data_IF_310010565747
#
_entry.id   IF_310010565747
#
_cell.length_a   1.000
_cell.length_b   1.000
_cell.length_c   1.000
_cell.angle_alpha   90.00
_cell.angle_beta   90.00
_cell.angle_gamma   90.00
#
_symmetry.space_group_name_H-M   'P 1'
#
loop_
_entity.id
_entity.type
_entity.pdbx_description
1 polymer ?
#
# COMPACT_ATOMS: atom_id res chain seq x y z
N UNK A 1 -52.23 0.72 -47.93
CA UNK A 1 -51.80 -0.31 -46.84
C UNK A 1 -51.02 0.64 -46.17
N UNK A 2 -51.31 0.72 -44.96
CA UNK A 2 -49.75 1.38 -43.86
C UNK A 2 -49.06 0.25 -44.11
N UNK A 3 -47.49 0.89 -44.49
CA UNK A 3 -46.19 -0.13 -44.39
C UNK A 3 -46.36 -0.39 -42.54
N UNK A 4 -46.35 -1.68 -42.28
CA UNK A 4 -45.45 -1.89 -40.59
C UNK A 4 -44.24 -0.93 -41.11
N UNK A 5 -44.15 -0.20 -39.44
CA UNK A 5 -43.47 0.74 -38.94
C UNK A 5 -42.05 -0.14 -39.05
N UNK A 6 -41.99 -1.81 -38.69
CA UNK A 6 -40.44 -2.58 -38.71
C UNK A 6 -40.28 -3.21 -40.04
N UNK A 7 -41.58 -3.01 -40.51
CA UNK A 7 -40.98 -3.08 -42.53
C UNK A 7 -40.11 -1.73 -43.18
N UNK A 8 -40.79 -0.77 -42.39
CA UNK A 8 -39.79 0.25 -43.05
C UNK A 8 -38.40 0.65 -41.79
N UNK A 9 -38.40 0.60 -41.32
CA UNK A 9 -36.96 0.76 -40.64
C UNK A 9 -36.25 -0.80 -41.24
N UNK A 10 -36.82 -1.59 -41.94
CA UNK A 10 -35.73 -2.67 -42.16
C UNK A 10 -35.79 -2.16 -43.52
N UNK A 11 -36.28 -1.83 -44.10
CA UNK A 11 -36.17 -1.09 -45.81
C UNK A 11 -35.03 0.54 -45.43
N UNK A 12 -34.97 0.71 -44.55
CA UNK A 12 -34.14 1.72 -44.53
C UNK A 12 -32.85 1.58 -43.89
N UNK A 13 -32.46 -0.02 -43.71
CA UNK A 13 -31.13 -0.56 -43.42
C UNK A 13 -30.83 -0.02 -42.03
N UNK A 14 -31.75 0.24 -41.23
CA UNK A 14 -31.55 0.82 -39.80
C UNK A 14 -30.86 -0.05 -38.61
N UNK A 15 -31.31 -1.59 -38.80
CA UNK A 15 -30.89 -2.55 -37.62
C UNK A 15 -29.73 -2.72 -38.50
N UNK A 16 -28.72 -3.02 -39.76
CA UNK A 16 -27.77 -3.14 -40.79
C UNK A 16 -27.09 -1.99 -39.85
N UNK A 17 -27.21 -1.00 -40.08
CA UNK A 17 -26.27 0.48 -40.32
C UNK A 17 -26.19 0.31 -38.29
N UNK A 18 -26.98 0.35 -37.68
CA UNK A 18 -26.80 0.24 -36.27
C UNK A 18 -25.96 -0.96 -35.91
N UNK A 19 -26.08 -1.85 -36.22
CA UNK A 19 -25.40 -2.99 -36.34
C UNK A 19 -23.77 -3.04 -36.70
N UNK A 20 -23.81 -2.35 -37.84
CA UNK A 20 -22.37 -2.38 -38.42
C UNK A 20 -21.58 -1.51 -37.74
N UNK A 21 -22.10 -0.62 -36.63
CA UNK A 21 -21.48 1.06 -35.56
C UNK A 21 -21.21 -0.05 -34.25
N UNK A 22 -21.98 -0.68 -34.07
CA UNK A 22 -21.74 -2.19 -33.01
C UNK A 22 -20.31 -2.04 -32.85
N UNK A 23 -20.47 -3.24 -33.73
CA UNK A 23 -19.31 -4.31 -34.56
C UNK A 23 -18.33 -2.79 -34.67
N UNK A 24 -18.11 -1.74 -35.32
CA UNK A 24 -16.92 -1.16 -35.43
C UNK A 24 -16.50 -0.15 -34.22
N UNK A 25 -17.45 0.18 -33.48
CA UNK A 25 -17.30 0.64 -31.90
C UNK A 25 -16.58 -0.03 -31.13
N UNK A 26 -17.24 -1.73 -31.01
CA UNK A 26 -16.37 -2.50 -29.77
C UNK A 26 -15.04 -3.05 -30.68
N UNK A 27 -15.06 -3.08 -31.93
CA UNK A 27 -13.23 -3.57 -32.45
C UNK A 27 -12.62 -2.40 -32.13
N UNK A 28 -13.13 -0.76 -32.04
CA UNK A 28 -12.01 -0.06 -31.58
C UNK A 28 -11.61 -0.07 -30.12
N UNK A 29 -12.93 -0.61 -29.39
CA UNK A 29 -12.42 -0.17 -28.13
C UNK A 29 -11.48 -1.48 -28.04
N UNK A 30 -12.06 -2.63 -28.19
CA UNK A 30 -11.45 -3.73 -27.82
C UNK A 30 -9.87 -3.87 -28.59
N UNK A 31 -9.40 -3.16 -29.51
CA UNK A 31 -8.27 -2.59 -30.17
C UNK A 31 -7.53 -1.82 -28.81
N UNK A 32 -7.84 -0.60 -28.62
CA UNK A 32 -7.57 -0.25 -27.52
C UNK A 32 -7.28 -0.79 -25.90
N UNK A 33 -8.42 -1.25 -25.87
CA UNK A 33 -7.68 -2.45 -24.73
C UNK A 33 -6.81 -3.58 -25.04
N UNK A 34 -6.43 -4.29 -26.19
CA UNK A 34 -5.27 -4.74 -26.76
C UNK A 34 -4.02 -3.69 -26.35
N UNK A 35 -4.19 -2.75 -26.96
CA UNK A 35 -3.12 -1.54 -26.83
C UNK A 35 -2.23 -1.11 -25.13
N UNK A 36 -3.42 -1.26 -24.64
CA UNK A 36 -3.63 -0.46 -22.81
C UNK A 36 -2.58 -2.07 -22.09
N UNK A 37 -2.70 -3.59 -22.25
CA UNK A 37 -1.91 -4.48 -21.98
C UNK A 37 -1.05 -4.56 -22.80
N UNK A 38 -0.88 -4.23 -24.01
CA UNK A 38 0.66 -4.49 -24.67
C UNK A 38 1.57 -3.63 -24.92
N UNK A 39 0.88 -1.94 -24.54
CA UNK A 39 1.96 -1.41 -24.78
C UNK A 39 1.73 0.09 -23.59
N UNK A 40 1.20 -0.37 -22.62
CA UNK A 40 0.99 0.91 -21.60
C UNK A 40 0.27 1.94 -22.00
N UNK A 41 -0.60 1.55 -22.81
CA UNK A 41 -1.74 2.50 -23.18
C UNK A 41 -2.40 3.26 -22.57
N UNK A 42 -2.95 4.77 -22.22
CA UNK A 42 -3.54 4.91 -20.87
C UNK A 42 -5.45 4.16 -21.11
N UNK A 43 -5.64 4.24 -20.04
CA UNK A 43 -6.97 3.53 -19.77
C UNK A 43 -7.94 4.54 -19.92
N UNK A 44 -7.75 5.78 -19.76
CA UNK A 44 -8.62 6.59 -20.17
C UNK A 44 -8.98 7.06 -21.42
N UNK A 45 -8.44 6.68 -22.58
CA UNK A 45 -8.59 6.57 -23.89
C UNK A 45 -9.54 5.39 -24.26
N UNK A 46 -9.68 4.34 -23.53
CA UNK A 46 -11.00 3.05 -23.29
C UNK A 46 -12.07 3.81 -22.99
N UNK A 47 -11.84 4.52 -21.94
CA UNK A 47 -13.27 5.10 -21.16
C UNK A 47 -14.12 6.28 -22.06
N UNK A 48 -13.44 7.41 -22.77
CA UNK A 48 -13.39 8.65 -23.62
C UNK A 48 -13.58 7.95 -25.08
N UNK A 49 -13.68 6.97 -25.46
CA UNK A 49 -14.09 5.65 -26.46
C UNK A 49 -15.23 5.16 -26.19
N UNK A 50 -15.42 4.62 -25.06
CA UNK A 50 -16.71 4.20 -25.08
C UNK A 50 -17.70 5.29 -24.87
N UNK A 51 -17.29 6.56 -24.28
CA UNK A 51 -18.57 7.55 -23.85
C UNK A 51 -19.09 8.03 -24.95
N UNK A 52 -17.63 7.90 -25.92
CA UNK A 52 -17.46 8.75 -27.77
C UNK A 52 -18.75 8.03 -28.24
N UNK A 53 -18.70 6.98 -28.32
CA UNK A 53 -19.14 5.77 -28.93
C UNK A 53 -20.75 5.73 -28.67
N UNK A 54 -21.14 5.54 -27.55
CA UNK A 54 -22.69 5.34 -26.71
C UNK A 54 -23.20 6.72 -27.19
N UNK A 55 -22.62 8.39 -26.83
CA UNK A 55 -23.08 9.56 -27.20
C UNK A 55 -23.63 9.87 -28.43
N UNK A 56 -22.68 9.13 -29.66
CA UNK A 56 -22.58 9.15 -30.89
C UNK A 56 -24.03 8.76 -31.67
N UNK A 57 -24.53 7.64 -30.63
CA UNK A 57 -25.67 6.45 -31.09
C UNK A 57 -27.08 7.38 -31.62
N UNK A 58 -27.26 8.58 -31.17
CA UNK A 58 -28.25 9.23 -31.40
C UNK A 58 -28.45 9.67 -32.95
N UNK A 59 -27.01 10.39 -33.30
CA UNK A 59 -26.78 10.77 -34.69
C UNK A 59 -26.88 9.94 -35.61
N UNK A 60 -26.41 8.51 -35.26
CA UNK A 60 -25.94 7.36 -36.43
C UNK A 60 -27.78 6.88 -36.25
N UNK A 61 -28.52 7.41 -35.30
CA UNK A 61 -29.78 6.49 -35.85
C UNK A 61 -30.54 7.38 -36.60
N UNK A 62 -30.62 8.60 -36.19
CA UNK A 62 -31.12 10.01 -37.33
C UNK A 62 -30.55 9.86 -38.58
N UNK A 63 -29.15 9.84 -38.40
CA UNK A 63 -28.41 9.51 -40.19
C UNK A 63 -29.26 8.05 -40.91
N UNK A 64 -28.88 7.22 -40.33
CA UNK A 64 -29.56 5.74 -40.49
C UNK A 64 -31.13 5.62 -41.01
N UNK A 65 -31.52 6.63 -40.42
CA UNK A 65 -33.15 6.78 -40.39
C UNK A 65 -33.41 7.30 -42.31
N UNK A 66 -32.89 8.95 -42.40
CA UNK A 66 -32.68 9.76 -43.32
C UNK A 66 -32.08 9.45 -45.03
N UNK A 67 -31.20 8.15 -44.16
CA UNK A 67 -30.09 7.98 -45.29
C UNK A 67 -29.89 6.92 -45.69
N UNK A 68 -30.63 5.83 -44.73
CA UNK A 68 -30.34 4.29 -44.75
C UNK A 68 -31.20 3.90 -46.23
N UNK A 69 -32.12 4.60 -47.16
CA UNK A 69 -32.66 4.52 -47.65
C UNK A 69 -32.16 4.76 -49.20
N UNK A 70 -32.48 3.47 -49.99
CA UNK A 70 -32.40 3.87 -51.64
C UNK A 70 -32.37 5.20 -52.39
N UNK A 71 -32.02 6.04 -52.31
CA UNK A 71 -32.49 7.33 -52.91
C UNK A 71 -31.37 8.47 -52.94
N UNK A 72 -31.49 9.71 -53.74
CA UNK A 72 -30.68 11.38 -54.13
C UNK A 72 -31.33 11.23 -52.31
N UNK A 73 -29.87 11.27 -51.75
CA UNK A 73 -29.59 12.38 -50.06
C UNK A 73 -29.67 13.69 -50.31
N UNK A 74 -30.77 13.83 -49.36
CA UNK A 74 -30.73 15.44 -48.96
C UNK A 74 -31.04 16.14 -47.54
N UNK A 75 -30.34 16.48 -46.87
CA UNK A 75 -30.16 16.73 -45.74
C UNK A 75 -31.19 17.32 -45.33
N UNK A 76 -31.79 16.58 -44.12
CA UNK A 76 -33.51 17.29 -43.89
C UNK A 76 -33.21 18.25 -42.92
N UNK A 77 -34.17 18.66 -42.28
CA UNK A 77 -34.28 19.87 -41.12
C UNK A 77 -33.40 19.03 -39.88
N UNK A 78 -34.04 17.90 -39.69
CA UNK A 78 -34.08 17.09 -38.66
C UNK A 78 -32.38 16.70 -38.28
N UNK A 79 -31.62 16.77 -39.25
CA UNK A 79 -30.38 16.04 -39.24
C UNK A 79 -29.31 17.85 -39.22
N UNK A 80 -29.80 18.77 -39.85
CA UNK A 80 -29.02 20.28 -39.97
C UNK A 80 -29.19 20.13 -38.26
N UNK A 81 -30.38 20.24 -37.65
CA UNK A 81 -30.37 20.33 -35.73
C UNK A 81 -29.96 19.28 -35.13
N UNK A 82 -29.93 18.02 -35.27
CA UNK A 82 -29.82 17.02 -34.15
C UNK A 82 -28.70 16.46 -34.30
N UNK A 83 -27.70 16.04 -35.51
CA UNK A 83 -26.57 16.02 -35.66
C UNK A 83 -25.90 17.13 -35.10
N UNK A 84 -25.98 18.43 -35.26
CA UNK A 84 -25.13 19.57 -34.53
C UNK A 84 -25.01 19.96 -33.18
N UNK A 85 -26.13 19.56 -32.68
CA UNK A 85 -26.78 19.28 -30.70
C UNK A 85 -26.02 18.41 -30.12
N UNK A 86 -25.73 16.88 -30.92
CA UNK A 86 -25.52 15.80 -30.32
C UNK A 86 -23.66 16.18 -30.30
N UNK A 87 -23.11 16.24 -31.34
CA UNK A 87 -22.04 16.64 -31.15
C UNK A 87 -21.55 18.21 -30.56
N UNK A 88 -21.97 18.78 -30.54
CA UNK A 88 -22.09 20.21 -29.33
C UNK A 88 -22.13 19.03 -27.80
N UNK A 89 -23.14 18.70 -27.22
CA UNK A 89 -23.07 17.59 -26.03
C UNK A 89 -21.83 16.80 -25.98
N UNK A 90 -21.46 16.07 -27.06
CA UNK A 90 -20.12 15.20 -26.44
C UNK A 90 -19.50 16.54 -26.12
N UNK A 91 -18.82 17.67 -27.25
CA UNK A 91 -17.85 18.23 -26.51
C UNK A 91 -18.21 19.20 -25.58
N UNK A 92 -19.10 19.16 -25.32
CA UNK A 92 -19.27 20.09 -24.02
C UNK A 92 -18.97 19.07 -22.59
N UNK A 93 -19.56 17.90 -23.10
CA UNK A 93 -19.35 16.84 -21.88
C UNK A 93 -18.02 16.49 -21.70
N UNK A 94 -17.10 16.51 -23.05
CA UNK A 94 -15.41 16.00 -23.10
C UNK A 94 -14.51 17.46 -21.86
N UNK A 95 -15.26 18.73 -22.26
CA UNK A 95 -14.31 19.55 -22.03
C UNK A 95 -14.52 19.91 -20.54
N UNK A 96 -15.89 19.65 -20.32
CA UNK A 96 -15.98 19.63 -18.93
C UNK A 96 -15.76 19.03 -17.79
N UNK A 97 -15.89 17.78 -18.38
CA UNK A 97 -15.11 16.59 -17.47
C UNK A 97 -13.47 16.39 -18.24
N UNK A 98 -12.81 17.49 -18.66
CA UNK A 98 -11.52 17.28 -19.07
C UNK A 98 -11.10 17.95 -17.85
N UNK A 99 -12.06 19.59 -18.01
CA UNK A 99 -12.03 20.30 -16.87
C UNK A 99 -11.85 20.26 -15.07
N UNK A 100 -12.90 19.36 -15.06
CA UNK A 100 -13.32 18.58 -14.18
C UNK A 100 -12.28 17.19 -13.64
N UNK A 101 -11.56 17.03 -14.48
CA UNK A 101 -11.12 15.77 -14.11
C UNK A 101 -11.89 14.32 -14.15
N UNK A 102 -12.73 14.54 -14.91
CA UNK A 102 -13.68 13.19 -14.68
C UNK A 102 -13.34 12.21 -15.19
N UNK A 103 -12.13 12.24 -16.65
CA UNK A 103 -12.07 11.07 -17.07
C UNK A 103 -10.40 10.47 -16.89
N UNK A 104 -9.77 11.31 -15.80
CA UNK A 104 -8.59 10.60 -15.56
C UNK A 104 -8.68 10.21 -13.99
N UNK A 105 -8.46 9.16 -13.67
CA UNK A 105 -8.44 8.55 -12.53
C UNK A 105 -7.35 9.17 -11.37
N UNK A 106 -7.81 10.37 -10.71
CA UNK A 106 -6.97 10.78 -9.94
C UNK A 106 -6.54 9.33 -8.57
N UNK A 107 -7.29 8.00 -8.60
CA UNK A 107 -7.34 7.42 -7.95
C UNK A 107 -6.03 6.43 -8.45
N UNK A 108 -5.06 6.47 -9.11
CA UNK A 108 -3.93 5.55 -9.23
C UNK A 108 -3.34 5.69 -7.92
N UNK A 109 -3.82 3.97 -7.37
CA UNK A 109 -2.92 3.43 -5.68
C UNK A 109 -1.39 4.04 -6.12
N UNK A 110 -0.97 4.73 -5.11
CA UNK A 110 0.05 5.93 -4.88
C UNK A 110 1.39 4.22 -5.31
N UNK A 111 1.70 4.68 -6.35
CA UNK A 111 2.78 3.36 -6.56
C UNK A 111 4.30 4.14 -7.07
N UNK A 112 4.50 5.16 -6.66
CA UNK A 112 6.15 5.56 -6.43
C UNK A 112 6.29 5.91 -5.70
N UNK A 113 7.74 5.14 -5.07
CA UNK A 113 8.96 5.43 -4.15
C UNK A 113 10.07 5.48 -4.36
N UNK A 114 10.63 6.63 -3.53
CA UNK A 114 11.80 6.70 -3.15
C UNK A 114 12.65 6.56 -2.32
N UNK A 115 13.64 5.52 -2.36
CA UNK A 115 14.28 4.74 -1.00
C UNK A 115 15.70 6.00 -1.11
N UNK A 116 15.64 6.81 -0.11
CA UNK A 116 17.06 7.35 0.55
C UNK A 116 17.63 6.77 1.34
N UNK A 117 18.50 6.40 1.46
CA UNK A 117 19.63 5.92 2.99
C UNK A 117 20.40 6.66 3.02
N UNK A 118 20.83 6.82 4.17
CA UNK A 118 21.88 8.28 5.31
C UNK A 118 22.44 7.71 6.04
N UNK A 119 24.22 8.76 6.24
CA UNK A 119 24.39 8.35 7.29
C UNK A 119 24.79 9.57 7.74
N UNK A 120 24.42 11.10 7.32
CA UNK A 120 24.92 12.47 6.70
C UNK A 120 24.35 12.92 8.48
N UNK A 121 26.08 13.50 9.11
CA UNK A 121 25.57 14.35 10.31
C UNK A 121 24.75 14.98 10.70
N UNK A 122 24.40 15.84 9.84
CA UNK A 122 23.46 16.91 9.99
C UNK A 122 22.25 16.53 10.79
N UNK A 123 21.79 14.98 10.84
CA UNK A 123 20.80 14.66 11.34
C UNK A 123 21.34 14.06 12.60
N UNK A 124 22.60 14.09 13.49
CA UNK A 124 22.96 13.39 14.73
C UNK A 124 22.60 14.32 15.73
N UNK A 125 22.34 15.75 15.44
CA UNK A 125 22.11 16.37 16.66
C UNK A 125 21.13 15.84 16.99
N UNK A 126 19.40 15.72 16.29
CA UNK A 126 18.48 15.67 16.70
C UNK A 126 18.26 13.97 17.26
N UNK A 127 19.35 13.19 17.73
CA UNK A 127 19.17 11.75 18.53
C UNK A 127 19.97 12.22 20.19
N UNK A 128 19.74 13.21 20.26
CA UNK A 128 20.31 13.44 21.51
C UNK A 128 19.06 14.37 22.58
N UNK A 129 18.15 14.61 21.80
CA UNK A 129 16.84 15.05 22.30
C UNK A 129 15.93 14.60 23.05
N UNK A 130 15.90 14.69 24.87
CA UNK A 130 14.50 14.28 25.54
C UNK A 130 13.38 14.18 25.19
N UNK A 131 13.12 14.71 24.51
CA UNK A 131 11.53 14.65 24.20
C UNK A 131 11.04 13.78 23.38
N UNK A 132 11.90 13.08 22.36
CA UNK A 132 11.60 12.81 21.61
C UNK A 132 11.88 11.15 21.07
N UNK A 133 12.24 10.62 22.56
CA UNK A 133 13.01 9.16 22.57
C UNK A 133 11.67 8.66 22.91
N UNK A 134 10.51 9.51 23.53
CA UNK A 134 9.49 8.55 23.85
C UNK A 134 8.36 8.80 22.70
N UNK A 135 8.71 8.89 21.62
CA UNK A 135 7.62 9.26 20.82
C UNK A 135 8.31 8.16 19.85
N UNK A 136 9.50 8.51 19.35
CA UNK A 136 10.26 7.80 18.19
C UNK A 136 11.07 6.60 18.87
N UNK A 137 11.21 6.60 20.18
CA UNK A 137 11.75 5.22 20.72
C UNK A 137 13.30 5.06 20.27
N UNK A 138 14.35 6.12 20.26
CA UNK A 138 15.33 6.13 20.03
C UNK A 138 15.63 7.42 20.26
N UNK A 139 16.48 7.45 21.86
CA UNK A 139 17.12 8.64 22.01
C UNK A 139 18.53 8.02 22.92
N UNK A 140 19.43 9.28 22.49
CA UNK A 140 20.69 8.55 23.27
C UNK A 140 20.92 9.85 24.23
N UNK A 141 21.76 9.21 25.40
CA UNK A 141 22.20 10.45 26.35
C UNK A 141 23.48 11.18 25.40
N UNK A 142 23.97 12.35 25.75
CA UNK A 142 24.70 12.85 25.20
C UNK A 142 26.08 12.65 26.52
N UNK A 143 25.71 12.41 26.98
CA UNK A 143 26.98 11.91 28.57
C UNK A 143 27.18 10.85 28.20
N UNK A 144 26.72 9.36 27.82
CA UNK A 144 27.01 8.22 27.75
C UNK A 144 27.59 8.08 26.28
N UNK A 145 26.92 8.55 24.91
CA UNK A 145 26.97 7.90 23.84
C UNK A 145 27.21 8.84 23.11
N UNK A 146 28.16 8.56 21.88
CA UNK A 146 28.73 9.29 21.08
C UNK A 146 28.11 8.53 19.41
N UNK A 147 27.22 9.34 18.74
CA UNK A 147 26.74 8.73 17.56
C UNK A 147 27.79 9.28 16.57
N UNK A 148 27.52 8.44 15.61
CA UNK A 148 29.11 8.89 14.08
C UNK A 148 28.62 8.36 13.37
N UNK A 149 28.48 8.94 11.87
CA UNK A 149 28.14 8.41 10.68
C UNK A 149 28.92 6.62 10.42
N UNK A 150 28.04 6.02 9.56
CA UNK A 150 29.01 4.60 9.00
C UNK A 150 29.86 5.24 7.96
N UNK A 151 30.74 4.10 7.88
CA UNK A 151 31.68 4.29 6.76
C UNK A 151 31.07 4.26 5.29
N UNK A 152 31.56 4.80 4.23
CA UNK A 152 31.06 5.37 2.95
C UNK A 152 30.93 4.01 2.61
N UNK A 153 31.59 2.78 2.39
CA UNK A 153 31.65 1.39 2.32
C UNK A 153 30.71 0.70 2.47
N UNK A 154 30.34 0.80 4.16
CA UNK A 154 28.81 0.29 4.77
C UNK A 154 27.53 0.82 4.11
N UNK A 155 27.70 2.15 4.31
CA UNK A 155 26.64 2.95 3.25
C UNK A 155 26.44 2.40 2.16
N UNK A 156 27.03 1.92 1.12
CA UNK A 156 26.99 1.92 -0.08
C UNK A 156 26.65 0.33 -0.23
N UNK A 157 27.00 -0.28 0.65
CA UNK A 157 26.28 -1.81 1.37
C UNK A 157 25.42 -1.86 1.27
N UNK A 158 25.14 -1.32 2.44
CA UNK A 158 23.06 -1.37 2.67
C UNK A 158 22.46 -0.82 1.74
N UNK A 159 22.84 0.27 1.13
CA UNK A 159 21.90 0.99 -0.60
C UNK A 159 21.82 -0.06 -1.19
N UNK A 160 22.79 -0.86 -1.63
CA UNK A 160 22.77 -1.71 -2.56
C UNK A 160 22.01 -2.81 -2.75
N UNK A 161 22.28 -3.36 -1.12
CA UNK A 161 21.44 -4.72 -0.93
C UNK A 161 20.10 -4.80 -0.66
N UNK A 162 19.87 -3.28 0.08
CA UNK A 162 18.12 -2.85 0.41
C UNK A 162 17.82 -2.63 -0.56
N UNK A 163 17.93 -1.55 -1.72
CA UNK A 163 17.49 -1.61 -2.88
C UNK A 163 17.33 -3.02 -3.97
N UNK A 164 17.64 -3.49 -3.81
CA UNK A 164 17.93 -4.75 -4.90
C UNK A 164 17.09 -5.59 -3.89
N UNK A 165 17.03 -5.87 -2.94
CA UNK A 165 15.68 -6.70 -2.52
C UNK A 165 14.23 -5.99 -2.41
N UNK A 166 14.03 -4.91 -2.60
CA UNK A 166 13.25 -3.86 -2.85
C UNK A 166 12.70 -3.97 -4.02
N UNK A 167 13.36 -3.72 -4.96
CA UNK A 167 12.90 -4.01 -6.50
C UNK A 167 12.64 -5.49 -6.70
N UNK A 168 13.42 -6.72 -6.16
CA UNK A 168 12.97 -7.87 -6.23
C UNK A 168 11.62 -8.36 -6.03
N UNK A 169 11.13 -7.86 -4.79
CA UNK A 169 10.61 -8.21 -3.95
C UNK A 169 8.78 -7.55 -4.75
N UNK A 170 8.97 -6.23 -5.49
CA UNK A 170 7.92 -5.83 -6.02
C UNK A 170 7.57 -5.82 -7.28
N UNK A 171 8.58 -6.59 -7.62
CA UNK A 171 9.16 -6.57 -9.12
C UNK A 171 7.80 -7.24 -10.25
N UNK A 172 6.98 -8.01 -9.05
CA UNK A 172 5.41 -8.28 -10.08
C UNK A 172 4.45 -7.44 -10.05
N UNK A 173 4.36 -6.19 -9.63
CA UNK A 173 3.76 -5.24 -9.07
C UNK A 173 3.49 -3.61 -10.24
N UNK A 174 2.56 -3.11 -10.34
CA UNK A 174 3.25 -1.98 -11.01
C UNK A 174 3.90 -1.01 -10.15
N UNK A 175 5.01 -1.27 -9.42
CA UNK A 175 5.75 -0.49 -8.74
C UNK A 175 6.28 0.56 -8.89
N UNK A 176 6.88 1.69 -9.04
CA UNK A 176 7.82 2.32 -9.43
C UNK A 176 8.76 2.71 -8.37
N UNK A 177 9.93 1.63 -7.64
CA UNK A 177 10.53 1.56 -6.94
C UNK A 177 12.07 2.24 -7.29
N UNK A 178 12.82 3.80 -6.99
CA UNK A 178 13.90 4.30 -7.01
C UNK A 178 14.68 4.79 -6.17
N UNK A 179 16.02 4.90 -6.20
CA UNK A 179 16.59 5.80 -5.09
C UNK A 179 17.99 6.34 -5.99
N UNK A 180 18.88 6.59 -5.09
CA UNK A 180 19.78 7.80 -5.66
C UNK A 180 20.63 6.82 -5.76
N UNK A 181 21.80 7.26 -7.82
CA UNK A 181 22.57 6.18 -8.20
C UNK A 181 24.33 7.22 -8.35
N UNK A 182 24.21 8.28 -7.92
CA UNK A 182 25.39 9.47 -7.95
C UNK A 182 25.45 9.96 -7.07
N UNK A 183 26.68 10.63 -6.51
CA UNK A 183 27.05 10.83 -5.04
C UNK A 183 25.79 12.68 -5.56
N UNK A 184 26.13 13.03 -6.71
CA UNK A 184 24.82 14.40 -6.91
C UNK A 184 23.21 13.67 -6.86
N UNK A 185 23.27 12.75 -6.92
CA UNK A 185 21.07 12.39 -6.38
C UNK A 185 21.53 12.23 -4.60
N UNK A 186 22.90 11.88 -4.20
CA UNK A 186 22.74 11.47 -2.95
C UNK A 186 23.11 12.61 -2.17
N UNK A 187 23.95 13.57 -2.66
CA UNK A 187 23.75 14.86 -1.76
C UNK A 187 22.33 15.80 -1.69
N UNK A 188 21.88 15.80 -2.80
CA UNK A 188 20.75 16.67 -3.22
C UNK A 188 19.26 16.00 -2.73
N UNK A 189 19.38 14.36 -1.80
CA UNK A 189 18.63 13.86 -1.24
C UNK A 189 18.99 14.17 0.79
N UNK A 190 20.46 14.43 0.78
CA UNK A 190 20.33 15.31 2.17
C UNK A 190 20.14 16.49 2.25
N UNK A 191 19.84 17.23 0.84
CA UNK A 191 19.31 18.80 1.64
C UNK A 191 17.88 18.82 2.04
N UNK A 192 17.40 17.03 2.04
CA UNK A 192 16.30 17.25 2.57
C UNK A 192 15.75 17.52 4.03
N UNK A 193 15.06 18.23 4.63
CA UNK A 193 15.12 18.60 5.82
C UNK A 193 14.58 17.42 7.22
N UNK A 194 15.38 17.59 7.96
CA UNK A 194 15.62 16.65 9.26
C UNK A 194 13.61 16.36 9.74
N UNK A 195 13.82 14.92 9.45
CA UNK A 195 12.33 14.33 10.03
C UNK A 195 11.99 14.87 11.39
N UNK A 196 13.13 14.64 12.31
CA UNK A 196 12.99 14.88 13.43
C UNK A 196 13.20 15.86 13.97
N UNK A 197 13.38 16.71 13.53
CA UNK A 197 13.52 18.59 13.40
C UNK A 197 12.12 18.78 13.45
N UNK A 198 11.25 18.51 12.55
CA UNK A 198 10.02 18.76 12.16
C UNK A 198 8.63 17.99 13.12
N UNK A 199 9.22 17.33 13.48
CA UNK A 199 7.78 16.40 14.44
C UNK A 199 8.85 17.40 16.01
N UNK A 200 9.76 17.48 15.98
CA UNK A 200 10.27 18.42 17.68
C UNK A 200 9.22 19.46 17.20
N UNK A 201 9.23 20.31 16.28
CA UNK A 201 8.15 21.71 16.25
C UNK A 201 7.39 21.72 16.58
N UNK A 202 6.76 20.66 15.96
CA UNK A 202 4.89 19.72 15.67
C UNK A 202 4.61 19.81 17.15
N UNK A 203 5.76 18.84 18.00
CA UNK A 203 5.26 18.30 19.57
C UNK A 203 5.26 19.73 20.42
N UNK A 204 6.38 20.54 20.40
CA UNK A 204 6.83 21.56 21.26
C UNK A 204 5.94 22.74 20.98
N UNK A 205 5.01 22.54 19.85
CA UNK A 205 3.58 23.73 19.65
C UNK A 205 2.07 23.17 19.62
N UNK A 206 2.28 21.60 19.73
CA UNK A 206 1.20 21.02 19.93
C UNK A 206 0.76 20.82 21.34
N UNK A 207 -0.48 21.73 22.20
CA UNK A 207 -1.21 21.88 23.09
C UNK A 207 -2.59 20.62 23.09
N UNK A 208 -3.59 21.07 23.95
CA UNK A 208 -4.15 20.17 23.98
C UNK A 208 -5.33 20.79 22.57
N UNK A 209 -4.99 21.56 22.06
CA UNK A 209 -6.11 21.54 21.12
C UNK A 209 -5.52 21.76 19.70
N UNK A 210 -6.83 21.76 19.11
CA UNK A 210 -6.59 21.44 17.32
C UNK A 210 -6.03 22.05 16.60
N UNK A 211 -4.80 21.30 16.26
CA UNK A 211 -4.02 22.34 15.14
C UNK A 211 -4.75 22.95 14.04
N UNK A 212 -4.99 24.00 14.28
CA UNK A 212 -5.41 24.93 12.78
C UNK A 212 -4.68 25.11 11.54
N UNK A 213 -5.16 24.92 10.67
CA UNK A 213 -4.36 24.97 9.25
C UNK A 213 -3.45 25.68 9.11
N UNK A 214 -3.87 27.49 9.69
CA UNK A 214 -2.57 28.22 9.19
C UNK A 214 -1.50 28.22 10.15
N UNK A 215 -1.39 27.26 11.34
CA UNK A 215 -0.27 27.11 12.31
C UNK A 215 0.41 25.92 11.53
N UNK A 216 -0.08 24.82 10.87
CA UNK A 216 0.56 24.04 9.71
C UNK A 216 1.41 23.99 9.08
N UNK A 217 0.42 25.20 8.44
CA UNK A 217 1.05 25.90 7.32
C UNK A 217 2.33 26.77 7.70
N UNK A 218 2.38 27.79 8.78
CA UNK A 218 3.11 28.16 9.28
C UNK A 218 4.70 27.01 9.40
N UNK A 219 4.43 26.18 10.56
CA UNK A 219 5.32 25.31 10.74
C UNK A 219 5.88 24.45 9.55
N UNK A 220 4.71 24.19 8.49
CA UNK A 220 5.08 23.62 6.94
C UNK A 220 6.62 24.58 6.73
N UNK A 221 6.49 26.02 6.49
CA UNK A 221 7.22 26.97 6.25
C UNK A 221 8.41 27.24 6.68
N UNK A 222 8.65 26.76 7.81
CA UNK A 222 9.89 26.73 8.87
C UNK A 222 10.49 25.17 8.44
N UNK A 223 10.11 24.30 8.39
CA UNK A 223 10.37 23.40 8.86
C UNK A 223 10.47 22.20 7.74
N UNK A 224 9.84 22.36 6.55
CA UNK A 224 9.62 22.12 5.38
C UNK A 224 9.24 22.69 4.66
N UNK A 225 10.52 23.90 3.87
CA UNK A 225 10.57 24.67 3.15
C UNK A 225 10.44 23.86 1.25
N UNK A 226 9.76 24.39 0.52
CA UNK A 226 9.72 23.56 -0.71
C UNK A 226 11.00 23.60 -1.75
N UNK A 227 11.55 24.67 -1.49
CA UNK A 227 12.78 24.77 -2.26
C UNK A 227 13.78 23.66 -2.56
N UNK A 228 13.92 22.85 -1.34
CA UNK A 228 14.86 21.17 -0.87
C UNK A 228 14.17 20.07 -2.42
N UNK A 229 13.09 20.67 -2.16
CA UNK A 229 12.39 19.62 -2.69
C UNK A 229 12.00 19.41 -4.38
N UNK A 230 11.85 21.22 -4.47
CA UNK A 230 12.11 21.17 -5.69
C UNK A 230 13.45 21.01 -6.36
N UNK A 231 14.59 21.13 -5.89
CA UNK A 231 15.55 20.77 -5.99
C UNK A 231 15.99 18.98 -6.29
N UNK A 232 15.38 18.22 -5.38
CA UNK A 232 15.43 17.08 -5.59
C UNK A 232 15.02 16.25 -6.73
N UNK A 233 13.75 17.00 -6.56
CA UNK A 233 12.32 16.91 -8.22
C UNK A 233 13.38 17.02 -9.69
N UNK A 234 13.70 18.50 -9.85
CA UNK A 234 14.54 18.77 -10.78
C UNK A 234 15.94 17.91 -11.27
N UNK A 235 16.67 17.56 -9.87
CA UNK A 235 17.54 16.42 -10.02
C UNK A 235 17.17 14.96 -10.68
N UNK A 236 15.92 13.92 -10.00
CA UNK A 236 15.79 13.14 -9.77
C UNK A 236 14.62 12.85 -11.61
N UNK A 237 14.47 13.97 -11.93
CA UNK A 237 13.52 13.69 -12.99
C UNK A 237 14.02 13.80 -14.66
N UNK A 238 15.68 14.36 -14.52
CA UNK A 238 16.48 14.11 -15.91
C UNK A 238 16.64 12.51 -15.59
N UNK A 239 16.66 12.16 -14.91
CA UNK A 239 17.29 10.27 -15.05
C UNK A 239 15.79 9.57 -15.23
N UNK A 240 14.91 10.04 -14.41
CA UNK A 240 13.98 9.26 -14.39
C UNK A 240 12.48 10.05 -15.04
N UNK A 241 12.15 10.27 -16.59
CA UNK A 241 11.31 11.04 -16.85
C UNK A 241 10.12 10.87 -16.26
N UNK A 242 9.07 11.88 -15.69
CA UNK A 242 7.64 11.90 -15.25
C UNK A 242 8.03 10.72 -13.58
N UNK A 243 8.97 11.19 -13.10
CA UNK A 243 9.02 10.74 -11.51
C UNK A 243 8.96 11.70 -10.82
N UNK A 244 7.98 11.42 -10.08
CA UNK A 244 7.46 12.29 -8.94
C UNK A 244 7.09 11.37 -7.75
N UNK A 245 7.76 10.75 -6.63
CA UNK A 245 7.25 10.06 -6.02
C UNK A 245 5.80 10.02 -4.99
N UNK A 246 5.22 9.15 -4.91
CA UNK A 246 4.20 9.53 -3.88
C UNK A 246 4.22 9.44 -2.57
N UNK A 247 5.52 8.56 -2.33
CA UNK A 247 6.08 8.56 -0.93
C UNK A 247 7.97 8.54 -0.88
N UNK A 248 8.47 8.89 -0.05
CA UNK A 248 9.75 8.92 0.06
C UNK A 248 9.85 8.09 1.27
N UNK A 249 10.84 7.12 1.21
CA UNK A 249 11.25 6.68 2.30
C UNK A 249 12.63 6.56 2.95
N UNK A 250 13.54 7.89 4.01
CA UNK A 250 14.74 8.23 4.44
C UNK A 250 15.08 7.50 5.10
N UNK A 251 16.12 6.42 5.65
CA UNK A 251 16.48 5.83 6.42
C UNK A 251 17.77 6.30 6.82
N UNK A 252 18.00 6.75 8.48
CA UNK A 252 19.21 6.92 8.98
C UNK A 252 19.52 6.24 9.28
N UNK A 253 21.17 6.09 9.23
CA UNK A 253 21.81 4.69 9.63
C UNK A 253 23.33 5.47 10.40
N UNK A 254 23.32 5.08 11.80
CA UNK A 254 24.33 5.48 12.88
C UNK A 254 25.07 4.42 13.53
N UNK A 255 26.40 4.78 13.84
CA UNK A 255 26.96 3.74 14.81
C UNK A 255 26.74 4.18 16.13
N UNK A 256 26.57 3.94 17.39
CA UNK A 256 26.69 3.96 18.42
C UNK A 256 27.66 3.74 19.33
N UNK A 257 28.40 4.71 20.21
CA UNK A 257 29.61 4.21 20.48
C UNK A 257 29.49 4.94 22.20
N UNK A 258 29.97 3.75 23.04
CA UNK A 258 29.90 3.68 24.84
C UNK A 258 31.26 4.94 25.03
N UNK A 259 30.65 6.07 25.51
CA UNK A 259 31.87 6.92 25.63
C UNK A 259 32.70 6.68 26.60
N UNK A 260 32.04 6.22 28.12
CA UNK A 260 33.06 5.62 28.89
C UNK A 260 34.34 4.52 28.64
N UNK A 261 33.57 3.73 27.32
CA UNK A 261 34.75 2.33 27.15
C UNK A 261 35.55 3.12 25.64
N UNK A 262 34.71 3.90 25.15
CA UNK A 262 35.10 3.98 23.68
C UNK A 262 34.93 3.04 22.32
N UNK A 263 34.29 1.99 23.24
CA UNK A 263 33.78 1.04 22.51
C UNK A 263 32.30 0.73 21.64
N UNK A 264 32.09 0.79 20.36
CA UNK A 264 31.37 0.63 19.28
C UNK A 264 29.96 -0.54 19.99
N UNK A 265 29.55 -0.09 20.24
CA UNK A 265 28.21 -0.96 20.62
C UNK A 265 27.34 -1.55 20.00
N UNK A 266 27.30 -1.08 18.51
CA UNK A 266 26.46 -1.04 17.03
C UNK A 266 26.27 -0.52 16.26
N UNK A 267 25.25 -0.60 15.19
CA UNK A 267 24.56 0.26 14.42
C UNK A 267 23.07 0.15 14.67
N UNK A 268 22.25 1.35 14.91
CA UNK A 268 21.27 1.75 15.02
C UNK A 268 20.53 2.35 13.33
N UNK A 269 19.35 2.30 13.20
CA UNK A 269 18.62 2.63 12.18
C UNK A 269 17.59 3.26 12.26
N UNK A 270 16.86 4.29 11.63
CA UNK A 270 15.45 4.87 12.02
C UNK A 270 14.87 5.00 10.54
N UNK A 271 13.88 4.54 10.12
CA UNK A 271 13.14 4.96 8.90
C UNK A 271 12.06 5.93 8.90
N UNK A 272 12.15 6.89 7.96
CA UNK A 272 11.06 7.83 7.76
C UNK A 272 10.12 7.55 6.92
N UNK A 273 9.16 7.91 6.97
CA UNK A 273 8.27 7.84 5.54
C UNK A 273 7.62 9.52 5.40
N UNK A 274 7.90 9.81 4.57
CA UNK A 274 7.26 10.87 4.11
C UNK A 274 6.41 10.87 3.29
N UNK A 275 5.38 11.58 3.24
CA UNK A 275 3.89 11.77 1.78
C UNK A 275 4.20 12.75 1.71
N UNK A 276 3.60 12.25 0.05
CA UNK A 276 3.58 13.55 -0.74
C UNK A 276 2.38 14.70 0.00
N UNK A 277 2.77 15.70 -0.28
CA UNK A 277 1.53 17.13 0.25
C UNK A 277 0.97 17.49 -0.62
N UNK A 278 -0.41 17.13 -1.02
CA UNK A 278 -1.58 17.10 -1.72
C UNK A 278 -2.16 18.33 -2.07
N UNK A 279 -1.77 19.34 -1.19
CA UNK A 279 -2.23 20.62 -0.82
C UNK A 279 -1.51 21.99 -1.63
N UNK A 280 -1.17 21.50 -2.96
CA UNK A 280 -0.38 22.05 -3.99
C UNK A 280 1.01 22.59 -4.26
N UNK A 281 1.56 22.11 -2.94
CA UNK A 281 2.59 22.49 -2.78
C UNK A 281 3.63 21.21 -2.54
N UNK A 282 4.97 21.58 -3.72
CA UNK A 282 5.94 20.55 -4.34
C UNK A 282 6.67 19.93 -2.62
N UNK A 283 5.86 19.08 -1.66
CA UNK A 283 6.84 19.04 -0.77
C UNK A 283 6.37 17.87 -0.03
N UNK A 284 7.02 17.23 1.08
CA UNK A 284 6.64 16.02 1.51
C UNK A 284 6.43 16.41 3.33
N UNK A 285 5.73 15.51 3.42
CA UNK A 285 5.53 15.74 5.26
C UNK A 285 5.92 14.37 5.81
N UNK A 286 7.01 13.98 6.86
CA UNK A 286 6.94 13.07 7.77
C UNK A 286 5.91 13.08 8.56
N UNK A 287 5.46 11.67 8.51
CA UNK A 287 4.65 11.38 9.47
C UNK A 287 4.41 9.66 9.89
N UNK A 288 5.94 8.51 9.41
CA UNK A 288 5.54 7.65 10.49
C UNK A 288 7.05 7.44 10.36
N UNK A 289 6.89 6.52 11.26
CA UNK A 289 8.40 6.22 12.01
C UNK A 289 8.47 4.73 12.80
N UNK A 290 9.83 3.61 12.55
CA UNK A 290 9.85 2.08 13.42
C UNK A 290 11.25 2.29 14.46
N UNK A 291 9.90 2.68 15.63
CA UNK A 291 11.83 2.90 16.75
C UNK A 291 11.83 1.17 16.45
N UNK A 292 13.01 1.04 16.43
CA UNK A 292 13.91 -0.30 16.67
C UNK A 292 15.06 -0.01 17.44
N UNK A 293 14.99 -0.22 18.89
CA UNK A 293 16.04 0.03 19.64
C UNK A 293 17.51 -1.03 19.80
N UNK A 294 17.49 -1.87 18.87
CA UNK A 294 18.50 -3.18 18.98
C UNK A 294 19.23 -2.26 18.10
N UNK A 295 20.73 -2.84 18.55
CA UNK A 295 21.93 -2.41 18.24
C UNK A 295 22.26 -3.46 17.06
N UNK A 296 22.68 -3.11 16.21
CA UNK A 296 23.74 -4.49 15.07
C UNK A 296 24.75 -4.14 14.84
N UNK A 297 25.65 -5.85 15.14
CA UNK A 297 26.57 -5.81 14.93
C UNK A 297 26.80 -6.82 13.53
N UNK A 298 25.86 -7.34 12.97
CA UNK A 298 26.03 -8.15 11.84
C UNK A 298 25.47 -7.62 10.99
N UNK A 299 26.04 -6.87 9.76
CA UNK A 299 25.68 -6.43 8.49
C UNK A 299 24.18 -7.30 7.57
N UNK A 300 24.01 -8.38 8.04
CA UNK A 300 23.06 -9.55 7.40
C UNK A 300 21.67 -8.82 7.81
N UNK A 301 21.78 -8.82 9.32
CA UNK A 301 20.63 -9.03 10.46
C UNK A 301 20.26 -7.35 10.10
N UNK A 302 20.97 -6.75 10.30
CA UNK A 302 20.48 -5.05 9.97
C UNK A 302 20.28 -4.86 8.40
N UNK A 303 20.33 -5.67 7.57
CA UNK A 303 20.09 -5.44 6.02
C UNK A 303 18.71 -6.33 6.03
N UNK A 304 18.53 -7.24 6.66
CA UNK A 304 17.14 -8.15 6.58
C UNK A 304 16.11 -7.12 7.74
N UNK A 305 16.10 -6.56 8.46
CA UNK A 305 15.45 -5.77 9.82
C UNK A 305 14.73 -4.29 8.64
N UNK A 306 16.28 -3.73 7.99
CA UNK A 306 15.58 -2.76 7.59
C UNK A 306 14.93 -3.21 6.32
N UNK A 307 15.02 -4.01 5.52
CA UNK A 307 14.25 -4.46 4.33
C UNK A 307 12.57 -4.77 5.19
N UNK A 308 12.63 -5.52 5.77
CA UNK A 308 11.39 -6.06 6.62
C UNK A 308 10.44 -4.66 6.76
N UNK A 309 11.40 -3.26 7.60
CA UNK A 309 10.53 -2.56 7.86
C UNK A 309 9.62 -1.62 6.56
N UNK A 310 10.74 -1.67 5.13
CA UNK A 310 10.65 -0.57 3.96
C UNK A 310 9.51 -1.37 3.17
N UNK A 311 9.48 -3.20 3.34
CA UNK A 311 8.46 -3.60 2.47
C UNK A 311 7.41 -3.26 2.98
N UNK A 312 7.42 -3.51 4.74
CA UNK A 312 5.94 -3.42 4.97
C UNK A 312 5.33 -2.09 4.55
N UNK A 313 5.96 -1.00 4.55
CA UNK A 313 5.50 0.38 4.72
C UNK A 313 5.33 0.55 2.72
N UNK A 314 5.89 0.04 2.18
CA UNK A 314 5.96 0.42 0.56
C UNK A 314 4.46 -0.64 0.63
N UNK A 315 4.06 -1.79 0.93
CA UNK A 315 3.12 -2.61 1.21
C UNK A 315 1.77 -2.03 1.50
N UNK A 316 1.85 -1.35 2.62
CA UNK A 316 0.74 -0.94 2.99
C UNK A 316 -0.04 0.24 2.93
N UNK A 317 1.01 1.11 1.80
CA UNK A 317 0.84 2.10 0.93
C UNK A 317 0.25 2.06 -0.54
N UNK A 318 0.87 0.80 -1.18
CA UNK A 318 0.83 0.45 -2.39
C UNK A 318 -0.58 -0.52 -2.82
N UNK A 319 -0.44 -1.44 -1.59
CA UNK A 319 -1.67 -2.62 -1.89
C UNK A 319 -2.75 -2.34 -1.12
N UNK A 320 -2.66 -1.70 -0.08
CA UNK A 320 -3.52 -1.57 1.20
C UNK A 320 -3.03 -2.42 2.97
N UNK A 321 -4.30 -3.24 3.25
CA UNK A 321 -4.13 -4.41 4.19
C UNK A 321 -3.20 -4.67 4.18
N UNK A 322 -2.26 -5.57 5.25
CA UNK A 322 -1.54 -6.35 5.42
C UNK A 322 -2.66 -7.72 5.12
N UNK A 323 -3.99 -7.29 5.56
CA UNK A 323 -5.05 -8.72 5.62
C UNK A 323 -5.54 -9.12 4.36
N UNK A 324 -5.21 -10.38 4.33
CA UNK A 324 -5.50 -10.89 2.63
C UNK A 324 -7.11 -11.32 2.74
N UNK A 325 -7.20 -11.76 3.60
CA UNK A 325 -8.42 -12.72 3.65
C UNK A 325 -8.81 -13.39 4.67
N UNK A 326 -9.53 -14.27 4.99
CA UNK A 326 -10.82 -14.59 5.80
C UNK A 326 -10.44 -16.40 4.97
N UNK A 327 -10.50 -17.20 6.57
CA UNK A 327 -10.25 -18.65 6.26
C UNK A 327 -11.95 -19.01 6.44
N UNK A 328 -12.50 -19.21 4.91
CA UNK A 328 -13.97 -20.11 4.75
C UNK A 328 -14.69 -21.30 5.17
N UNK A 329 -13.28 -22.42 4.86
CA UNK A 329 -13.46 -23.37 5.06
C UNK A 329 -11.77 -24.44 5.49
N UNK A 330 -12.59 -25.22 6.65
CA UNK A 330 -10.88 -26.07 6.18
C UNK A 330 -11.19 -27.34 5.62
N UNK A 331 -9.64 -27.77 5.29
CA UNK A 331 -9.22 -29.24 4.57
C UNK A 331 -9.11 -29.96 5.43
N UNK A 332 -8.96 -31.00 4.65
CA UNK A 332 -8.35 -32.47 4.82
C UNK A 332 -6.94 -31.71 4.86
N UNK A 333 -5.86 -32.73 5.03
CA UNK A 333 -4.10 -32.35 4.77
C UNK A 333 -3.83 -30.93 5.24
N UNK A 334 -3.99 -30.92 6.57
CA UNK A 334 -3.92 -29.03 7.03
C UNK A 334 -4.33 -28.44 6.03
N UNK A 335 -4.80 -28.28 4.92
CA UNK A 335 -5.26 -27.24 4.00
C UNK A 335 -6.69 -26.36 4.17
N UNK A 336 -6.95 -25.42 3.64
CA UNK A 336 -7.80 -24.24 4.06
C UNK A 336 -7.83 -23.34 2.91
N UNK A 337 -9.25 -23.05 2.93
CA UNK A 337 -9.93 -21.85 1.94
C UNK A 337 -10.02 -20.69 2.62
N UNK A 338 -9.43 -19.67 1.82
CA UNK A 338 -9.17 -18.06 1.91
C UNK A 338 -10.98 -17.78 1.02
N UNK A 339 -10.96 -16.54 1.44
CA UNK A 339 -11.37 -15.48 0.61
C UNK A 339 -11.07 -14.14 0.92
N UNK A 340 -10.39 -13.73 -0.39
CA UNK A 340 -10.07 -12.23 -0.16
C UNK A 340 -11.15 -11.56 -0.01
N UNK A 341 -10.06 -10.73 0.69
CA UNK A 341 -11.15 -9.39 1.09
C UNK A 341 -10.72 -8.07 -0.58
N UNK A 342 -9.95 -8.30 -1.27
CA UNK A 342 -9.77 -7.57 -2.12
C UNK A 342 -9.57 -8.26 -3.11
N UNK A 343 -10.03 -8.56 -4.26
CA UNK A 343 -10.32 -9.74 -4.97
C UNK A 343 -9.02 -9.14 -6.47
N UNK A 344 -8.58 -8.00 -6.17
CA UNK A 344 -7.68 -7.29 -7.00
C UNK A 344 -6.11 -7.36 -6.30
N UNK A 345 -6.61 -7.95 -5.12
CA UNK A 345 -4.91 -8.64 -3.81
C UNK A 345 -3.91 -9.54 -4.68
N UNK A 346 -2.70 -8.76 -5.19
CA UNK A 346 -1.98 -9.65 -6.02
C UNK A 346 -1.81 -10.65 -4.85
N UNK A 347 -1.74 -11.79 -4.84
CA UNK A 347 -1.60 -13.34 -4.05
C UNK A 347 -1.21 -14.32 -5.11
N UNK A 348 0.09 -14.95 -4.69
CA UNK A 348 0.82 -15.67 -6.10
C UNK A 348 1.20 -16.97 -5.57
N UNK A 349 1.19 -17.96 -6.02
CA UNK A 349 1.58 -19.44 -5.29
C UNK A 349 3.01 -19.38 -4.91
N UNK A 350 3.02 -20.32 -3.78
CA UNK A 350 4.37 -20.33 -2.77
C UNK A 350 4.44 -19.23 -2.15
N UNK A 351 3.57 -18.26 -2.23
CA UNK A 351 3.84 -17.19 -1.07
C UNK A 351 3.23 -17.55 0.22
N UNK A 352 4.04 -16.54 1.41
CA UNK A 352 3.76 -17.27 2.71
C UNK A 352 2.65 -16.15 3.27
N UNK A 353 1.62 -16.58 3.69
CA UNK A 353 0.83 -16.34 4.57
C UNK A 353 1.04 -16.42 6.19
N UNK A 354 0.37 -15.53 7.34
CA UNK A 354 0.14 -15.99 8.76
C UNK A 354 -0.98 -15.22 9.04
N UNK A 355 -1.29 -15.92 10.12
CA UNK A 355 -2.62 -15.79 11.09
C UNK A 355 -1.72 -15.17 12.10
N UNK A 356 -2.42 -14.28 13.09
CA UNK A 356 -2.41 -13.84 14.32
C UNK A 356 -3.70 -13.66 14.96
N UNK A 357 -3.23 -14.39 16.17
CA UNK A 357 -4.11 -15.08 16.64
C UNK A 357 -4.92 -13.48 17.70
N UNK A 358 -6.29 -13.27 17.67
CA UNK A 358 -7.07 -12.20 18.31
C UNK A 358 -7.97 -12.70 18.65
N UNK A 359 -8.30 -12.55 20.40
CA UNK A 359 -9.39 -12.26 21.44
C UNK A 359 -10.30 -11.64 21.30
N UNK A 360 -11.26 -11.01 20.50
CA UNK A 360 -12.33 -9.95 20.92
C UNK A 360 -13.40 -10.40 21.82
N UNK A 361 -12.92 -9.90 23.22
CA UNK A 361 -13.66 -10.16 24.38
C UNK A 361 -15.11 -10.25 24.41
N UNK A 362 -15.42 -8.78 23.67
CA UNK A 362 -16.72 -8.93 23.81
C UNK A 362 -17.76 -9.72 22.64
N UNK A 363 -16.92 -10.52 21.95
CA UNK A 363 -18.14 -11.32 20.32
C UNK A 363 -17.20 -12.67 21.20
N UNK A 364 -15.94 -13.25 21.12
CA UNK A 364 -16.05 -14.44 20.83
C UNK A 364 -14.76 -15.24 21.68
N UNK A 365 -14.08 -13.77 22.37
CA UNK A 365 -12.92 -13.98 22.90
C UNK A 365 -12.23 -14.92 24.03
N UNK A 366 -13.25 -14.86 25.17
CA UNK A 366 -13.22 -15.47 26.04
C UNK A 366 -13.81 -17.17 25.51
N UNK A 367 -13.86 -17.48 24.73
CA UNK A 367 -14.65 -18.99 24.30
C UNK A 367 -12.99 -19.35 23.86
N UNK A 368 -12.62 -18.55 22.97
CA UNK A 368 -12.09 -18.87 21.77
C UNK A 368 -10.77 -19.16 22.79
N UNK A 369 -10.16 -18.16 23.91
CA UNK A 369 -8.96 -18.50 24.98
C UNK A 369 -9.03 -19.41 25.71
N UNK A 370 -10.46 -19.93 26.15
CA UNK A 370 -10.78 -20.87 27.04
C UNK A 370 -10.58 -22.04 26.31
N UNK A 371 -10.78 -22.38 24.98
CA UNK A 371 -10.64 -23.59 24.18
C UNK A 371 -9.17 -23.90 23.73
N UNK A 372 -8.04 -22.52 23.48
CA UNK A 372 -6.93 -22.43 23.01
C UNK A 372 -6.32 -23.00 24.99
N UNK A 373 -6.50 -22.86 25.68
CA UNK A 373 -5.70 -23.12 27.10
C UNK A 373 -6.08 -24.33 27.34
N UNK A 374 -7.49 -25.00 27.02
CA UNK A 374 -7.49 -26.52 27.21
C UNK A 374 -6.98 -27.17 25.98
N UNK A 375 -6.61 -26.97 25.65
CA UNK A 375 -5.62 -27.86 23.92
C UNK A 375 -4.19 -28.16 24.36
N UNK A 376 -4.25 -26.56 25.34
CA UNK A 376 -2.68 -26.45 25.59
C UNK A 376 -2.21 -27.27 26.69
N UNK A 377 -2.91 -27.42 27.56
CA UNK A 377 -3.17 -28.09 28.90
C UNK A 377 -3.22 -29.81 28.43
N UNK A 378 -4.11 -29.57 27.78
CA UNK A 378 -4.29 -31.01 27.02
C UNK A 378 -2.83 -31.67 26.31
N UNK A 379 -2.37 -31.15 25.92
CA UNK A 379 -0.70 -31.16 24.78
C UNK A 379 0.30 -31.58 25.93
N UNK A 380 0.53 -30.23 26.82
CA UNK A 380 1.91 -30.59 27.90
C UNK A 380 1.32 -31.86 28.78
N UNK A 381 0.19 -32.33 28.72
CA UNK A 381 -0.37 -34.07 29.54
C UNK A 381 0.44 -34.92 28.51
N UNK A 382 0.18 -34.89 27.10
CA UNK A 382 0.61 -36.21 26.22
C UNK A 382 1.79 -35.96 26.11
N UNK A 383 3.01 -34.67 26.25
CA UNK A 383 3.93 -34.50 25.39
C UNK A 383 4.76 -34.11 27.01
N UNK A 384 5.41 -35.25 28.14
CA UNK A 384 6.51 -34.92 29.11
C UNK A 384 7.45 -34.23 28.87
N UNK A 385 8.03 -34.95 27.67
CA UNK A 385 9.40 -34.37 27.23
C UNK A 385 9.69 -32.67 27.15
N UNK A 386 8.23 -31.56 26.71
CA UNK A 386 8.11 -30.30 26.43
C UNK A 386 7.67 -29.93 27.85
N UNK A 387 7.26 -30.79 28.97
CA UNK A 387 6.46 -30.01 29.93
C UNK A 387 7.36 -28.48 30.33
N UNK A 388 6.42 -27.63 30.51
CA UNK A 388 6.99 -26.75 30.89
C UNK A 388 5.71 -26.12 32.12
N UNK A 389 6.42 -26.53 33.18
CA UNK A 389 5.27 -26.73 35.06
C UNK A 389 4.88 -25.15 35.05
N UNK A 390 5.81 -24.14 35.13
CA UNK A 390 5.65 -22.91 34.63
C UNK A 390 4.56 -22.48 34.16
N UNK A 391 4.85 -22.65 32.44
CA UNK A 391 3.58 -22.49 31.46
C UNK A 391 2.37 -22.87 31.91
N UNK A 392 2.06 -24.47 32.32
CA UNK A 392 1.35 -25.17 32.81
C UNK A 392 0.63 -24.52 34.21
N UNK A 393 0.75 -24.18 35.20
CA UNK A 393 0.55 -23.63 36.14
C UNK A 393 -0.34 -22.25 35.94
N UNK A 394 0.59 -21.78 34.65
CA UNK A 394 -0.04 -20.13 34.76
C UNK A 394 -1.19 -20.24 33.62
N UNK A 395 -1.08 -21.20 32.87
CA UNK A 395 -2.07 -21.70 31.94
C UNK A 395 -3.81 -22.36 32.60
N UNK A 396 -3.18 -23.26 33.96
CA UNK A 396 -4.36 -23.48 34.68
C UNK A 396 -5.24 -22.56 35.53
N UNK A 397 -4.31 -21.22 36.19
CA UNK A 397 -4.41 -20.24 36.77
C UNK A 397 -5.59 -19.79 36.17
N UNK A 398 -5.24 -19.44 34.51
CA UNK A 398 -5.72 -18.26 33.64
C UNK A 398 -7.14 -18.94 33.24
N UNK A 399 -7.35 -20.09 33.20
CA UNK A 399 -8.60 -20.87 32.44
C UNK A 399 -9.59 -20.78 34.09
N UNK A 400 -8.93 -20.93 35.19
CA UNK A 400 -9.30 -21.30 36.56
C UNK A 400 -10.61 -20.12 36.59
N UNK A 401 -9.88 -18.43 36.73
CA UNK A 401 -9.90 -16.91 36.48
C UNK A 401 -11.12 -17.06 35.12
N UNK A 402 -11.04 -17.65 34.13
CA UNK A 402 -12.16 -17.25 33.46
C UNK A 402 -13.81 -18.36 33.33
N UNK A 403 -13.36 -19.33 34.04
CA UNK A 403 -14.22 -20.29 34.67
C UNK A 403 -15.37 -19.57 36.14
N UNK A 404 -14.60 -19.05 36.70
CA UNK A 404 -15.03 -17.82 38.16
C UNK A 404 -15.56 -16.62 38.02
N UNK A 405 -15.09 -16.23 36.64
CA UNK A 405 -15.25 -14.67 36.83
C UNK A 405 -14.30 -14.09 36.91
N UNK A 406 -13.11 -13.78 37.62
CA UNK A 406 -11.95 -13.02 38.22
C UNK A 406 -11.60 -12.67 37.41
N UNK A 407 -11.13 -13.31 35.87
CA UNK A 407 -10.72 -13.24 34.70
C UNK A 407 -11.48 -12.24 33.52
N UNK A 408 -12.66 -11.30 34.03
CA UNK A 408 -13.75 -10.89 32.67
C UNK A 408 -13.16 -9.54 32.37
N UNK A 409 -12.32 -9.06 33.30
CA UNK A 409 -11.98 -7.64 33.29
C UNK A 409 -11.15 -7.73 31.92
N UNK A 410 -11.05 -8.00 30.79
CA UNK A 410 -10.01 -7.82 29.73
C UNK A 410 -10.79 -6.59 29.05
N UNK A 411 -10.32 -5.69 28.12
CA UNK A 411 -10.95 -4.41 27.66
C UNK A 411 -11.28 -5.13 26.39
N UNK A 412 -10.80 -4.45 25.33
CA UNK A 412 -11.91 -4.40 23.84
C UNK A 412 -11.36 -5.92 22.98
N UNK A 413 -10.00 -6.12 23.34
CA UNK A 413 -9.34 -7.50 22.77
C UNK A 413 -7.73 -7.78 23.23
N UNK A 414 -7.32 -8.78 23.19
CA UNK A 414 -6.09 -8.88 22.66
C UNK A 414 -5.33 -9.88 22.07
N UNK A 415 -4.30 -8.82 21.19
CA UNK A 415 -3.71 -9.59 20.29
C UNK A 415 -2.37 -10.18 20.49
N UNK A 416 -1.74 -11.65 20.34
CA UNK A 416 -1.16 -11.96 20.84
C UNK A 416 0.57 -12.16 20.19
N UNK A 417 0.52 -11.29 19.23
CA UNK A 417 1.75 -11.37 18.07
C UNK A 417 2.15 -12.64 17.30
N UNK A 418 1.20 -13.84 17.49
CA UNK A 418 1.71 -15.16 16.99
C UNK A 418 0.40 -16.00 16.51
N UNK A 419 0.78 -16.96 15.60
CA UNK A 419 -0.47 -17.56 15.15
C UNK A 419 0.23 -18.71 14.33
N UNK A 420 -0.07 -19.23 12.87
CA UNK A 420 0.48 -20.12 12.35
C UNK A 420 0.75 -19.81 10.61
N UNK A 421 1.45 -20.36 10.25
CA UNK A 421 1.99 -19.81 8.80
C UNK A 421 1.42 -20.56 7.50
N UNK A 422 1.09 -20.40 6.45
CA UNK A 422 0.38 -20.73 5.82
C UNK A 422 1.05 -20.57 4.20
N UNK A 423 1.02 -21.78 3.48
CA UNK A 423 1.77 -21.62 2.11
C UNK A 423 0.51 -21.37 0.63
N UNK A 424 0.66 -20.54 -0.11
CA UNK A 424 -0.25 -20.63 -1.18
C UNK A 424 -0.12 -21.69 -2.15
N UNK A 425 -1.13 -22.47 -2.29
CA UNK A 425 -0.81 -23.57 -2.87
C UNK A 425 -1.46 -23.74 -4.48
N UNK A 426 -2.55 -22.59 -4.42
CA UNK A 426 -2.98 -22.50 -5.83
C UNK A 426 -4.33 -21.27 -6.11
N UNK A 427 -4.82 -20.53 -6.56
CA UNK A 427 -5.42 -19.23 -6.70
C UNK A 427 -6.00 -19.47 -7.85
N UNK A 428 -7.86 -19.38 -7.13
CA UNK A 428 -9.18 -19.61 -7.92
C UNK A 428 -10.26 -18.64 -7.94
N UNK A 429 -10.17 -17.37 -8.50
CA UNK A 429 -11.14 -16.12 -8.47
C UNK A 429 -10.34 -15.37 -7.08
N UNK A 430 -11.54 -15.38 -6.38
CA UNK A 430 -11.20 -14.45 -5.11
C UNK A 430 -10.74 -15.37 -3.89
N UNK A 431 -10.88 -16.97 -4.63
CA UNK A 431 -10.79 -17.97 -3.50
C UNK A 431 -9.11 -18.65 -3.42
N UNK A 432 -8.65 -18.21 -2.13
CA UNK A 432 -7.10 -18.98 -2.45
C UNK A 432 -7.22 -20.45 -1.78
N UNK A 433 -6.45 -20.91 -2.10
CA UNK A 433 -6.08 -22.78 -1.60
C UNK A 433 -4.56 -22.22 -0.67
N UNK A 434 -4.69 -22.69 0.94
CA UNK A 434 -3.26 -22.58 1.44
C UNK A 434 -3.47 -23.73 2.29
N UNK A 435 -2.08 -24.37 2.12
CA UNK A 435 -1.98 -25.68 3.56
C UNK A 435 -1.10 -24.62 4.35
N UNK A 436 -1.07 -24.88 5.96
CA UNK A 436 -0.42 -24.80 7.41
C UNK A 436 0.90 -25.54 7.03
N UNK A 437 1.96 -24.89 7.12
CA UNK A 437 3.10 -24.96 7.25
C UNK A 437 3.82 -25.39 8.56
N UNK A 438 3.10 -24.34 9.48
CA UNK A 438 4.36 -24.07 10.34
C UNK A 438 2.89 -23.62 11.35
N UNK A 439 2.94 -23.75 13.26
CA UNK A 439 2.58 -23.45 14.07
C UNK A 439 3.41 -22.87 15.23
N UNK A 440 3.09 -21.58 15.81
CA UNK A 440 4.22 -21.28 16.75
C UNK A 440 4.03 -21.84 17.78
N UNK A 441 2.75 -22.47 17.96
CA UNK A 441 2.78 -23.78 18.95
C UNK A 441 2.00 -24.69 18.47
N UNK A 442 2.35 -26.26 19.01
CA UNK A 442 1.78 -27.13 17.86
C UNK A 442 0.13 -27.26 18.28
N UNK A 443 -0.30 -26.83 19.60
CA UNK A 443 -1.62 -27.01 19.95
C UNK A 443 -2.46 -26.05 19.17
N UNK A 444 -2.08 -25.18 18.98
CA UNK A 444 -2.92 -23.73 18.21
C UNK A 444 -4.00 -24.57 17.20
N UNK A 445 -5.33 -23.90 17.43
CA UNK A 445 -6.02 -24.17 16.53
C UNK A 445 -6.19 -23.39 15.02
N UNK A 446 -6.85 -23.66 14.18
CA UNK A 446 -7.09 -23.42 13.22
C UNK A 446 -8.50 -23.35 13.29
N UNK A 447 -9.33 -22.15 12.91
CA UNK A 447 -10.64 -21.86 13.06
C UNK A 447 -11.33 -21.20 11.56
N UNK A 448 -12.25 -21.28 11.18
CA UNK A 448 -12.89 -20.81 10.31
C UNK A 448 -13.08 -19.19 11.00
N UNK A 449 -13.41 -18.10 10.12
CA UNK A 449 -13.07 -16.97 10.41
C UNK A 449 -12.07 -16.21 11.07
N UNK A 450 -10.69 -16.86 10.93
CA UNK A 450 -9.75 -16.78 11.03
C UNK A 450 -8.64 -15.74 10.02
N UNK A 451 -8.73 -14.26 10.55
CA UNK A 451 -8.10 -13.28 9.60
C UNK A 451 -6.05 -13.91 9.10
N UNK A 452 -5.82 -14.06 8.28
CA UNK A 452 -4.80 -14.06 7.38
C UNK A 452 -4.10 -12.70 6.67
N UNK A 453 -2.56 -12.69 6.79
CA UNK A 453 -1.86 -12.11 6.16
C UNK A 453 -0.95 -12.13 5.34
N UNK A 454 -0.18 -11.08 5.20
CA UNK A 454 0.93 -11.78 4.22
C UNK A 454 2.52 -11.73 5.24
N UNK A 455 2.85 -12.57 5.39
CA UNK A 455 4.45 -12.70 5.94
C UNK A 455 5.50 -12.17 5.51
N UNK A 456 6.25 -11.50 6.19
CA UNK A 456 7.58 -10.52 6.33
C UNK A 456 8.23 -11.28 6.17
N UNK A 457 9.19 -11.86 5.51
CA UNK A 457 10.31 -12.73 5.88
C UNK A 457 11.42 -11.96 4.42
#
# INVERSE_FOLDING_TARGET
MKKSFIKELLHRRIPQIIGSYFIASTSMILFLDWLKVNYAFPKEFITLALFGAVSILPSVVILAYFHGAPGKDEWTKIEKIGVPINIIFIFSILVIGYKGNWWFDNNDKPNKFFIHITSDEKYIEDYYSDNLGLITGINWDRDDYLITPVSDSLLKHLHKNIYSKMVSQFHHLDLQIDTYISKEEYEISNILPSPRKYIKGLLENMGDEELSADFLDSLYSIYLPEEPYIKFHNIIEKRVEHFSPDFMIVVNVYNAILKETNEAQGIFYEPHLYVKDNSKRNRYIPGSWHGDYTLYTDNKKLITNIGKVLYGWTYKKAIGTLKVGIITELLDDNLVKIELFDKNQSIHRNMILENWINYHWWRDGYEKRIEDIELALEYYKKHEDVFDSTQFNSLTLELQGYIDGSGRNKGESMSMGWGYNLEVVDITGDVVLAKITSKRNPYLKVRKGDKVRLVFD
#
